data_IF_128724052961
#
_entry.id   IF_128724052961
#
_cell.length_a   1.000
_cell.length_b   1.000
_cell.length_c   1.000
_cell.angle_alpha   90.00
_cell.angle_beta   90.00
_cell.angle_gamma   90.00
#
_symmetry.space_group_name_H-M   'P 1'
#
loop_
_entity.id
_entity.type
_entity.pdbx_description
1 polymer ?
#
# COMPACT_ATOMS: atom_id res chain seq x y z
N UNK A 1 4.94 -46.48 -60.78
CA UNK A 1 4.03 -47.25 -59.39
C UNK A 1 4.62 -46.75 -58.53
N UNK A 2 3.51 -45.98 -57.95
CA UNK A 2 3.69 -44.58 -57.20
C UNK A 2 2.38 -45.40 -55.61
N UNK A 3 2.90 -45.92 -54.72
CA UNK A 3 2.19 -46.68 -53.93
C UNK A 3 2.04 -45.18 -52.29
N UNK A 4 0.62 -45.14 -52.98
CA UNK A 4 -0.34 -44.43 -51.92
C UNK A 4 -1.11 -44.68 -50.85
N UNK A 5 0.14 -44.87 -49.55
CA UNK A 5 -0.33 -45.56 -48.33
C UNK A 5 -1.26 -44.82 -48.03
N UNK A 6 -2.55 -45.19 -48.02
CA UNK A 6 -3.71 -44.26 -46.89
C UNK A 6 -3.49 -44.96 -45.66
N UNK A 7 -3.45 -43.51 -44.55
CA UNK A 7 -3.20 -44.20 -43.23
C UNK A 7 -5.03 -43.99 -43.01
N UNK A 8 -5.10 -44.98 -42.03
CA UNK A 8 -6.14 -46.35 -41.70
C UNK A 8 -6.72 -44.49 -40.81
N UNK A 9 -8.48 -44.62 -41.03
CA UNK A 9 -9.12 -43.38 -40.26
C UNK A 9 -9.30 -43.57 -38.80
N UNK A 10 -8.87 -44.75 -38.11
CA UNK A 10 -9.06 -45.06 -36.61
C UNK A 10 -7.84 -44.19 -35.78
N UNK A 11 -6.90 -43.71 -36.63
CA UNK A 11 -6.17 -42.89 -35.76
C UNK A 11 -6.14 -41.60 -35.56
N UNK A 12 -7.25 -40.72 -36.64
CA UNK A 12 -7.83 -39.47 -36.67
C UNK A 12 -8.94 -39.37 -35.07
N UNK A 13 -9.40 -40.56 -34.85
CA UNK A 13 -10.38 -40.58 -33.93
C UNK A 13 -9.58 -40.98 -32.57
N UNK A 14 -8.86 -41.20 -32.35
CA UNK A 14 -8.09 -41.85 -31.03
C UNK A 14 -7.28 -40.43 -30.63
N UNK A 15 -6.50 -40.09 -32.01
CA UNK A 15 -6.40 -38.31 -31.38
C UNK A 15 -7.01 -37.40 -31.07
N UNK A 16 -8.09 -37.39 -31.26
CA UNK A 16 -9.37 -36.30 -30.96
C UNK A 16 -9.82 -36.38 -29.52
N UNK A 17 -9.85 -37.69 -28.89
CA UNK A 17 -10.55 -38.25 -27.79
C UNK A 17 -9.48 -38.30 -26.65
N UNK A 18 -7.83 -38.08 -26.95
CA UNK A 18 -7.23 -37.86 -25.83
C UNK A 18 -7.04 -35.90 -25.74
N UNK A 19 -7.59 -35.21 -26.31
CA UNK A 19 -7.97 -33.91 -26.26
C UNK A 19 -9.08 -33.30 -25.15
N UNK A 20 -9.49 -34.46 -25.30
CA UNK A 20 -11.08 -34.16 -24.16
C UNK A 20 -10.89 -34.06 -22.68
N UNK A 21 -9.98 -35.12 -22.03
CA UNK A 21 -10.49 -36.05 -21.10
C UNK A 21 -9.62 -35.12 -19.63
N UNK A 22 -8.56 -33.72 -20.11
CA UNK A 22 -7.84 -33.29 -19.46
C UNK A 22 -8.57 -31.96 -18.62
N UNK A 23 -9.73 -31.58 -18.13
CA UNK A 23 -10.02 -30.49 -17.96
C UNK A 23 -11.28 -30.32 -16.50
N UNK A 24 -11.50 -31.68 -16.31
CA UNK A 24 -12.23 -32.07 -15.26
C UNK A 24 -11.27 -31.32 -13.59
N UNK A 25 -10.82 -30.39 -14.04
CA UNK A 25 -9.83 -29.52 -12.81
C UNK A 25 -11.00 -29.44 -11.87
N UNK A 26 -11.42 -30.04 -10.72
CA UNK A 26 -12.83 -29.65 -9.45
C UNK A 26 -12.73 -28.35 -9.30
N UNK A 27 -13.64 -27.73 -10.09
CA UNK A 27 -13.96 -26.45 -10.05
C UNK A 27 -13.97 -26.01 -8.42
N UNK A 28 -14.20 -26.77 -6.88
CA UNK A 28 -14.07 -26.56 -5.54
C UNK A 28 -13.10 -26.57 -5.20
N UNK A 29 -11.76 -26.30 -5.72
CA UNK A 29 -10.06 -26.01 -4.90
C UNK A 29 -10.21 -24.06 -5.84
N UNK A 30 -11.07 -23.94 -6.78
CA UNK A 30 -11.27 -22.67 -7.26
C UNK A 30 -12.04 -21.86 -6.54
N UNK A 31 -13.42 -22.17 -5.81
CA UNK A 31 -13.99 -20.94 -5.13
C UNK A 31 -13.67 -19.73 -4.77
N UNK A 32 -12.74 -20.31 -3.74
CA UNK A 32 -11.52 -18.91 -2.83
C UNK A 32 -9.98 -18.70 -3.44
N UNK A 33 -9.56 -18.71 -4.59
CA UNK A 33 -8.13 -18.54 -4.98
C UNK A 33 -7.20 -17.86 -3.77
N UNK A 34 -8.09 -16.83 -2.90
CA UNK A 34 -7.36 -16.89 -1.76
C UNK A 34 -6.67 -17.27 -0.76
N UNK A 35 -7.62 -18.64 -0.65
CA UNK A 35 -6.54 -19.20 0.40
C UNK A 35 -5.55 -20.33 0.17
N UNK A 36 -5.45 -20.49 -1.35
CA UNK A 36 -4.13 -20.75 -2.04
C UNK A 36 -3.20 -20.26 -1.75
N UNK A 37 -3.15 -19.15 -1.56
CA UNK A 37 -1.90 -17.86 -1.96
C UNK A 37 -1.24 -17.91 -0.28
N UNK A 38 0.17 -17.86 -1.14
CA UNK A 38 1.37 -17.56 -0.07
C UNK A 38 1.93 -16.28 -0.31
N UNK A 39 1.98 -15.34 1.04
CA UNK A 39 1.57 -15.35 1.99
C UNK A 39 -0.17 -14.83 1.91
N UNK A 40 -0.75 -15.45 2.94
CA UNK A 40 -2.16 -15.25 3.05
C UNK A 40 -2.63 -13.66 3.63
N UNK A 41 -3.22 -12.94 3.95
CA UNK A 41 -3.59 -11.39 4.37
C UNK A 41 -2.85 -11.67 6.14
N UNK A 42 -3.75 -13.04 6.57
CA UNK A 42 -3.48 -13.28 7.94
C UNK A 42 -1.65 -13.80 8.71
N UNK A 43 -1.14 -14.32 7.45
CA UNK A 43 0.26 -14.70 7.05
C UNK A 43 1.00 -13.22 7.50
N UNK A 44 0.73 -12.31 6.54
CA UNK A 44 1.05 -10.84 6.54
C UNK A 44 1.41 -10.23 7.63
N UNK A 45 -0.29 -10.24 8.10
CA UNK A 45 -0.87 -9.26 9.39
C UNK A 45 0.50 -10.39 10.39
N UNK A 46 0.76 -11.20 10.19
CA UNK A 46 1.74 -11.96 11.37
C UNK A 46 2.84 -11.51 11.06
N UNK A 47 3.53 -11.26 10.00
CA UNK A 47 4.90 -11.16 9.45
C UNK A 47 5.33 -9.65 9.83
N UNK A 48 4.08 -8.93 9.58
CA UNK A 48 4.39 -7.09 10.32
C UNK A 48 4.22 -6.96 11.68
N UNK A 49 3.80 -7.27 12.18
CA UNK A 49 3.33 -7.66 13.54
C UNK A 49 4.57 -7.71 14.57
N UNK A 50 5.13 -9.08 13.94
CA UNK A 50 6.44 -9.15 14.38
C UNK A 50 7.82 -8.05 13.80
N UNK A 51 7.72 -7.23 12.51
CA UNK A 51 8.96 -6.59 12.43
C UNK A 51 8.30 -4.74 13.27
N UNK A 52 6.92 -5.24 13.53
CA UNK A 52 6.12 -3.50 13.92
C UNK A 52 6.99 -2.84 15.12
N UNK A 53 7.36 -3.88 16.39
CA UNK A 53 8.37 -3.58 17.39
C UNK A 53 9.78 -2.73 16.87
N UNK A 54 10.30 -3.26 15.92
CA UNK A 54 11.47 -2.71 15.06
C UNK A 54 11.31 -1.31 14.54
N UNK A 55 10.26 -1.64 13.93
CA UNK A 55 9.67 -0.66 13.22
C UNK A 55 9.51 0.90 13.44
N UNK A 56 8.78 0.51 14.74
CA UNK A 56 8.14 1.57 15.43
C UNK A 56 8.64 3.21 15.62
N UNK A 57 9.53 3.47 15.63
CA UNK A 57 10.71 4.52 15.32
C UNK A 57 10.47 5.14 14.02
N UNK A 58 11.25 4.44 12.83
CA UNK A 58 11.10 4.90 11.75
C UNK A 58 9.91 4.78 10.81
N UNK A 59 8.79 4.21 11.17
CA UNK A 59 7.68 4.31 10.72
C UNK A 59 6.83 6.07 10.40
N UNK A 60 7.68 6.76 11.61
CA UNK A 60 6.61 7.96 11.47
C UNK A 60 8.11 9.14 11.17
N UNK A 61 9.17 8.29 10.62
CA UNK A 61 10.41 9.70 10.38
C UNK A 61 10.17 10.84 9.13
N UNK A 62 8.75 10.15 8.43
CA UNK A 62 8.51 11.18 7.03
C UNK A 62 8.32 12.62 7.66
N UNK A 63 6.84 12.02 8.53
CA UNK A 63 6.44 13.33 9.16
C UNK A 63 7.30 13.68 10.79
N UNK A 64 8.45 13.60 11.13
CA UNK A 64 9.01 13.71 12.11
C UNK A 64 10.41 14.90 11.30
N UNK A 65 10.77 14.31 10.26
CA UNK A 65 11.45 15.41 9.74
C UNK A 65 10.86 16.72 9.16
N UNK A 66 9.60 17.03 8.63
CA UNK A 66 8.82 17.62 8.59
C UNK A 66 8.32 18.85 9.73
N UNK A 67 8.01 17.93 10.82
CA UNK A 67 7.65 18.66 12.27
C UNK A 67 8.98 18.81 12.85
N UNK A 68 10.51 18.15 12.59
CA UNK A 68 11.73 18.78 12.85
C UNK A 68 12.23 19.99 12.24
N UNK A 69 11.78 20.61 11.02
CA UNK A 69 12.24 21.33 10.15
C UNK A 69 11.11 22.92 10.83
N UNK A 70 9.89 22.43 10.85
CA UNK A 70 9.21 23.34 11.33
C UNK A 70 9.11 24.36 12.79
N UNK A 71 9.52 22.86 13.69
CA UNK A 71 10.18 23.64 14.86
C UNK A 71 11.26 23.73 15.01
N UNK A 72 12.40 23.70 14.17
CA UNK A 72 13.56 24.82 14.19
C UNK A 72 13.32 26.09 13.31
N UNK A 73 12.29 26.08 12.59
CA UNK A 73 11.89 27.04 11.58
C UNK A 73 11.01 27.98 13.03
N UNK A 74 10.31 27.97 13.91
CA UNK A 74 9.23 28.41 14.75
C UNK A 74 10.94 28.91 15.86
N UNK A 75 11.88 28.25 16.72
CA UNK A 75 12.90 28.94 17.48
C UNK A 75 13.56 29.66 16.44
N UNK A 76 13.80 29.88 15.14
CA UNK A 76 14.55 30.74 14.99
C UNK A 76 13.92 32.07 15.00
N UNK A 77 12.40 32.19 14.26
CA UNK A 77 11.52 33.11 14.10
C UNK A 77 11.92 34.06 15.44
N UNK A 78 11.66 33.69 16.33
CA UNK A 78 11.81 34.50 17.69
C UNK A 78 12.66 35.93 18.09
N UNK A 79 13.84 35.55 16.86
CA UNK A 79 15.32 36.15 16.66
C UNK A 79 15.47 37.18 15.36
N UNK A 80 14.70 36.83 14.22
CA UNK A 80 14.23 37.44 13.35
C UNK A 80 12.43 38.15 13.18
N UNK A 81 11.80 37.77 13.64
CA UNK A 81 10.36 38.42 13.56
C UNK A 81 9.89 40.11 13.27
N UNK A 82 9.25 40.14 12.17
CA UNK A 82 8.97 41.70 11.95
C UNK A 82 8.03 42.07 12.92
N UNK A 83 8.46 42.99 13.74
CA UNK A 83 7.68 43.60 14.69
C UNK A 83 5.89 44.51 14.26
N UNK A 84 6.18 44.55 13.28
CA UNK A 84 5.47 45.72 12.53
C UNK A 84 3.84 44.96 12.65
N UNK A 85 4.93 43.12 11.36
CA UNK A 85 3.59 42.12 11.30
C UNK A 85 2.88 41.24 12.25
N UNK A 86 4.15 40.88 13.42
CA UNK A 86 3.84 39.90 14.35
C UNK A 86 4.33 40.47 15.64
N UNK A 87 4.06 41.36 16.18
CA UNK A 87 4.31 42.59 17.63
C UNK A 87 4.56 41.10 18.95
N UNK A 88 3.20 40.33 18.69
CA UNK A 88 3.30 39.30 19.70
C UNK A 88 4.07 38.06 19.63
N UNK A 89 4.77 37.60 18.59
CA UNK A 89 5.66 36.31 18.17
C UNK A 89 4.59 35.13 17.56
N UNK A 90 4.01 35.32 17.28
CA UNK A 90 2.44 34.35 17.09
C UNK A 90 3.36 33.35 16.20
N UNK A 91 3.95 34.34 15.32
CA UNK A 91 4.32 33.18 13.81
C UNK A 91 5.49 31.86 14.51
N UNK A 92 6.77 32.71 15.87
CA UNK A 92 7.75 31.15 15.76
C UNK A 92 6.67 30.71 16.94
N UNK A 93 5.32 30.97 17.59
CA UNK A 93 4.58 29.33 18.79
C UNK A 93 3.74 29.10 17.29
N UNK A 94 3.49 29.23 16.38
CA UNK A 94 2.65 28.39 15.43
C UNK A 94 3.87 27.38 14.62
N UNK A 95 4.80 27.85 14.46
CA UNK A 95 6.05 26.73 14.09
C UNK A 95 6.09 25.71 15.43
N UNK A 96 6.08 26.36 16.56
CA UNK A 96 7.13 25.78 17.65
C UNK A 96 5.53 24.34 18.06
N UNK A 97 4.19 25.05 18.19
CA UNK A 97 3.19 24.19 18.74
C UNK A 97 2.87 22.98 17.60
N UNK A 98 2.84 23.42 16.03
CA UNK A 98 2.64 22.73 14.90
C UNK A 98 3.78 21.98 14.96
N UNK A 99 5.22 21.67 15.02
CA UNK A 99 6.25 21.27 14.79
C UNK A 99 6.35 20.13 16.28
N UNK A 100 6.14 20.76 17.36
CA UNK A 100 6.86 20.32 18.49
C UNK A 100 5.27 19.48 19.09
N UNK A 101 4.26 19.53 18.41
CA UNK A 101 2.57 18.96 18.56
C UNK A 101 2.77 17.44 17.76
N UNK A 102 3.97 17.79 16.62
CA UNK A 102 3.70 16.37 15.62
C UNK A 102 5.07 15.86 16.08
N UNK A 103 5.84 16.27 16.63
CA UNK A 103 6.84 15.20 17.39
C UNK A 103 6.32 14.52 18.85
N UNK A 104 5.31 15.07 19.09
CA UNK A 104 5.22 14.66 20.86
C UNK A 104 3.80 13.62 20.11
N UNK A 105 3.04 14.13 19.45
CA UNK A 105 2.04 13.02 19.10
C UNK A 105 2.66 11.31 18.46
N UNK A 106 3.80 12.05 17.23
CA UNK A 106 4.17 10.73 16.45
C UNK A 106 5.48 9.82 17.28
N UNK A 107 5.74 10.08 18.26
CA UNK A 107 6.80 9.67 19.39
C UNK A 107 5.23 8.76 20.22
N UNK A 108 4.30 9.59 21.04
CA UNK A 108 2.97 8.83 21.57
C UNK A 108 2.51 7.63 20.44
N UNK A 109 2.39 7.74 19.25
CA UNK A 109 1.82 6.58 18.07
C UNK A 109 3.18 5.52 18.01
N UNK A 110 4.19 6.11 17.95
CA UNK A 110 5.45 4.88 18.43
C UNK A 110 5.46 4.31 19.53
N UNK A 111 4.58 4.69 20.55
CA UNK A 111 4.96 3.98 21.86
C UNK A 111 3.64 3.00 22.15
N UNK A 112 2.01 3.85 21.96
CA UNK A 112 1.24 2.86 22.03
C UNK A 112 0.11 3.10 21.22
N UNK A 113 0.27 2.50 19.70
CA UNK A 113 -0.25 2.44 18.71
C UNK A 113 0.74 1.40 17.54
N UNK A 114 0.37 0.04 18.15
CA UNK A 114 0.44 -0.67 17.42
C UNK A 114 -0.89 -1.23 16.33
N UNK A 115 -1.17 -1.26 14.85
CA UNK A 115 -2.38 -1.72 14.56
C UNK A 115 -2.10 -3.11 13.99
N UNK A 116 -1.12 -3.32 13.75
CA UNK A 116 -0.38 -4.84 13.05
C UNK A 116 -0.42 -5.75 14.41
N UNK A 117 -0.05 -5.61 15.55
CA UNK A 117 0.23 -6.46 16.46
C UNK A 117 -1.27 -6.33 17.30
N UNK A 118 -2.00 -5.86 17.49
CA UNK A 118 -3.16 -5.44 18.14
C UNK A 118 -4.46 -6.23 17.15
N UNK A 119 -4.19 -6.21 15.95
CA UNK A 119 -5.23 -7.05 14.65
C UNK A 119 -4.43 -8.51 14.54
N UNK A 120 -3.61 -8.60 14.49
CA UNK A 120 -3.08 -9.57 14.94
C UNK A 120 -3.86 -10.66 15.82
N UNK A 121 -3.17 -10.36 16.80
CA UNK A 121 -4.53 -10.67 18.63
C UNK A 121 -5.58 -11.06 18.19
N UNK A 122 -6.46 -10.17 17.37
CA UNK A 122 -7.83 -10.21 17.17
C UNK A 122 -7.95 -11.17 16.22
N UNK A 123 -7.00 -11.41 14.78
CA UNK A 123 -7.61 -12.15 13.87
C UNK A 123 -6.60 -13.98 14.34
N UNK A 124 -5.86 -13.66 15.59
CA UNK A 124 -5.39 -15.13 15.94
C UNK A 124 -6.59 -15.83 16.62
N UNK A 125 -7.32 -15.19 17.34
CA UNK A 125 -8.21 -15.75 18.29
C UNK A 125 -9.61 -16.36 17.59
N UNK A 126 -9.82 -16.30 15.77
CA UNK A 126 -10.79 -16.60 14.99
C UNK A 126 -10.43 -18.29 15.11
N UNK A 127 -11.89 -18.73 14.77
CA UNK A 127 -11.91 -20.28 14.57
C UNK A 127 -11.21 -20.57 12.71
N UNK A 128 -10.71 -21.47 12.62
CA UNK A 128 -9.93 -21.72 11.61
C UNK A 128 -10.29 -23.40 11.13
N UNK A 129 -11.90 -23.86 11.41
CA UNK A 129 -12.06 -25.11 11.34
C UNK A 129 -13.20 -25.59 10.04
N UNK A 130 -13.62 -24.60 9.71
CA UNK A 130 -14.55 -24.50 8.34
C UNK A 130 -13.67 -23.48 7.10
N UNK A 131 -13.96 -23.65 5.92
CA UNK A 131 -13.49 -22.78 4.51
C UNK A 131 -13.95 -21.63 5.13
N UNK A 132 -15.06 -21.57 5.55
CA UNK A 132 -16.31 -20.56 5.63
C UNK A 132 -15.42 -19.02 6.59
N UNK A 133 -15.15 -19.99 7.97
CA UNK A 133 -14.35 -19.53 9.06
C UNK A 133 -12.98 -18.98 8.74
N UNK A 134 -11.86 -19.81 7.78
CA UNK A 134 -10.80 -19.50 6.95
C UNK A 134 -10.84 -17.81 6.34
N UNK A 135 -12.29 -18.07 5.80
CA UNK A 135 -12.07 -16.71 4.57
C UNK A 135 -12.40 -15.55 5.30
N UNK A 136 -13.20 -15.69 6.58
CA UNK A 136 -13.91 -14.93 7.24
C UNK A 136 -12.57 -14.06 8.17
N UNK A 137 -11.61 -15.03 8.71
CA UNK A 137 -10.16 -14.82 9.44
C UNK A 137 -9.40 -14.31 8.25
N UNK A 138 -9.36 -14.71 6.52
CA UNK A 138 -8.61 -13.77 5.71
C UNK A 138 -8.98 -12.23 5.72
N UNK A 139 -10.69 -12.00 5.66
CA UNK A 139 -11.45 -10.97 5.31
C UNK A 139 -10.99 -9.93 6.03
N UNK A 140 -10.82 -10.65 7.49
CA UNK A 140 -10.85 -9.16 8.49
C UNK A 140 -9.23 -9.16 8.93
N UNK A 141 -8.68 -10.04 8.49
CA UNK A 141 -6.93 -9.66 8.52
C UNK A 141 -7.00 -8.18 7.39
N UNK A 142 -7.38 -8.63 6.45
CA UNK A 142 -7.59 -7.48 5.12
C UNK A 142 -7.49 -6.37 5.61
N UNK A 143 -8.81 -6.53 6.14
CA UNK A 143 -9.62 -5.39 6.66
C UNK A 143 -8.93 -4.39 7.74
N UNK A 144 -8.20 -5.03 8.51
CA UNK A 144 -7.22 -4.45 9.19
C UNK A 144 -6.40 -3.63 8.78
N UNK A 145 -5.53 -4.53 8.03
CA UNK A 145 -4.13 -4.36 6.89
C UNK A 145 -5.43 -2.60 6.21
N UNK A 146 -6.11 -2.79 5.48
CA UNK A 146 -6.39 -1.45 5.07
C UNK A 146 -6.71 -0.70 5.92
N UNK A 147 -7.19 -0.70 7.25
CA UNK A 147 -7.81 0.18 8.35
C UNK A 147 -6.43 1.00 8.84
N UNK A 148 -5.29 0.28 8.48
CA UNK A 148 -4.16 1.26 8.86
C UNK A 148 -3.24 1.70 8.00
N UNK A 149 -3.71 1.61 6.73
CA UNK A 149 -3.49 2.21 5.56
C UNK A 149 -4.45 3.51 5.63
N UNK A 150 -5.70 3.99 5.52
CA UNK A 150 -5.97 4.24 6.18
C UNK A 150 -6.33 5.80 6.93
N UNK A 151 -5.48 5.42 8.37
CA UNK A 151 -4.98 5.94 8.99
C UNK A 151 -3.98 7.07 8.82
N UNK A 152 -2.40 5.93 8.31
CA UNK A 152 -1.51 6.24 7.62
C UNK A 152 -1.70 7.35 6.66
N UNK A 153 -2.69 7.37 5.67
CA UNK A 153 -2.90 8.12 4.98
C UNK A 153 -3.21 9.48 5.38
N UNK A 154 -4.78 9.94 6.36
CA UNK A 154 -5.23 11.06 6.99
C UNK A 154 -4.29 11.88 7.82
N UNK A 155 -3.05 10.76 8.43
CA UNK A 155 -2.17 11.00 9.06
C UNK A 155 -1.29 11.96 8.85
N UNK A 156 -0.59 11.64 7.41
CA UNK A 156 0.22 12.03 6.41
C UNK A 156 -0.19 12.82 5.66
N UNK A 157 -1.59 13.05 4.91
CA UNK A 157 -2.16 14.67 4.77
C UNK A 157 -2.48 15.80 6.03
N UNK A 158 -2.94 15.06 6.95
CA UNK A 158 -2.69 16.03 7.80
C UNK A 158 -1.44 17.03 8.93
N UNK A 159 -0.42 16.13 8.87
CA UNK A 159 0.81 16.49 8.64
C UNK A 159 1.22 17.96 7.69
N UNK A 160 1.04 17.14 6.50
CA UNK A 160 1.20 18.05 5.85
C UNK A 160 0.61 19.61 5.57
N UNK A 161 -0.71 19.46 5.43
CA UNK A 161 -1.35 20.31 5.77
C UNK A 161 -1.09 21.79 6.53
N UNK A 162 -0.69 21.08 8.17
CA UNK A 162 -0.55 21.40 9.71
C UNK A 162 0.54 22.35 9.05
N UNK A 163 2.02 21.38 9.01
CA UNK A 163 3.15 21.99 8.51
C UNK A 163 3.40 23.14 7.36
N UNK A 164 2.67 22.86 6.64
CA UNK A 164 2.58 23.72 5.22
C UNK A 164 2.05 25.24 5.51
N UNK A 165 1.27 24.69 6.09
CA UNK A 165 0.40 25.56 6.75
C UNK A 165 0.97 26.69 7.78
N UNK A 166 1.62 26.30 8.57
CA UNK A 166 2.55 26.87 10.16
C UNK A 166 3.62 27.91 8.87
N UNK A 167 4.53 26.89 8.50
CA UNK A 167 5.59 27.14 7.29
C UNK A 167 5.37 28.40 6.75
N UNK A 168 3.82 28.48 6.32
CA UNK A 168 3.34 29.82 5.30
C UNK A 168 3.21 30.76 6.00
N UNK A 169 2.59 30.86 7.15
CA UNK A 169 1.95 32.07 8.10
C UNK A 169 3.47 32.00 8.81
N UNK A 170 4.69 31.44 9.11
CA UNK A 170 6.16 31.72 10.11
C UNK A 170 6.13 32.92 8.42
N UNK A 171 6.36 32.49 7.32
CA UNK A 171 7.38 33.22 6.38
C UNK A 171 6.66 33.84 5.48
N UNK A 172 5.27 34.50 5.84
CA UNK A 172 4.53 35.57 5.71
C UNK A 172 4.64 36.90 6.76
N UNK A 173 5.34 36.52 7.98
CA UNK A 173 5.41 37.30 9.03
C UNK A 173 7.07 37.22 9.38
N UNK A 174 7.84 36.72 8.39
CA UNK A 174 9.29 36.98 8.79
C UNK A 174 9.74 38.19 7.79
N UNK A 175 11.14 38.43 8.50
CA UNK A 175 11.46 40.30 8.57
C UNK A 175 12.04 39.53 6.53
N UNK A 176 11.43 40.50 5.85
CA UNK A 176 12.28 40.70 4.79
C UNK A 176 14.01 40.68 4.67
N UNK A 177 14.62 39.10 3.74
CA UNK A 177 15.89 38.99 3.86
C UNK A 177 16.85 38.68 4.99
N UNK A 178 15.90 38.25 5.58
CA UNK A 178 16.17 37.81 7.04
C UNK A 178 16.54 35.88 6.73
N UNK A 179 17.31 35.31 8.27
CA UNK A 179 17.86 34.12 7.14
C UNK A 179 16.20 33.17 7.95
N UNK A 180 15.81 33.90 8.54
CA UNK A 180 14.62 32.85 8.89
C UNK A 180 13.34 32.50 7.91
N UNK A 181 13.22 33.82 7.12
CA UNK A 181 12.93 33.83 5.78
C UNK A 181 12.72 32.62 5.00
N UNK A 182 14.81 32.61 4.60
CA UNK A 182 15.20 31.41 3.93
C UNK A 182 14.70 29.79 4.60
N UNK A 183 14.88 30.18 5.24
CA UNK A 183 14.40 28.79 6.47
C UNK A 183 12.90 28.00 6.42
N UNK A 184 12.29 29.20 6.72
CA UNK A 184 10.64 29.31 6.77
C UNK A 184 10.37 28.57 5.11
N UNK A 185 11.20 29.06 4.31
CA UNK A 185 11.04 28.90 2.56
C UNK A 185 11.50 27.39 2.21
N UNK A 186 12.36 26.51 3.08
CA UNK A 186 13.39 25.49 3.02
C UNK A 186 11.90 24.31 3.44
N UNK A 187 11.05 25.00 4.84
CA UNK A 187 10.68 24.02 5.98
C UNK A 187 9.02 24.03 4.74
N UNK A 188 8.58 24.92 4.00
CA UNK A 188 7.52 24.94 2.91
C UNK A 188 7.92 23.61 1.93
N UNK A 189 8.93 23.43 1.59
CA UNK A 189 9.45 22.04 0.84
C UNK A 189 9.68 21.00 1.42
N UNK A 190 9.90 21.09 3.03
CA UNK A 190 10.07 20.06 3.76
C UNK A 190 8.90 19.74 3.97
N UNK A 191 7.45 20.67 4.42
CA UNK A 191 6.16 20.44 4.50
C UNK A 191 5.66 18.72 3.38
N UNK A 192 5.90 18.72 2.05
CA UNK A 192 5.58 17.77 1.83
C UNK A 192 6.31 16.81 1.61
N UNK A 193 7.31 16.71 1.92
CA UNK A 193 8.67 15.30 2.55
C UNK A 193 7.83 13.98 2.99
N UNK A 194 6.33 13.93 3.18
CA UNK A 194 5.76 12.64 3.98
C UNK A 194 4.89 12.11 2.84
N UNK A 195 4.94 13.12 1.44
CA UNK A 195 4.08 12.69 -0.01
C UNK A 195 5.22 11.69 -0.94
N UNK A 196 6.54 12.45 -0.67
CA UNK A 196 7.73 11.49 -1.09
C UNK A 196 8.01 10.08 -0.72
N UNK A 197 8.05 10.11 0.91
CA UNK A 197 8.46 8.99 1.87
C UNK A 197 6.75 8.45 2.48
N UNK A 198 6.53 7.62 1.80
CA UNK A 198 5.73 6.92 1.69
C UNK A 198 5.36 6.31 3.67
N UNK A 199 3.96 6.10 4.45
CA UNK A 199 3.87 5.67 5.37
C UNK A 199 4.22 3.91 4.74
N UNK A 200 4.80 3.05 5.77
CA UNK A 200 5.00 1.51 5.82
C UNK A 200 3.83 1.38 6.19
N UNK A 201 2.55 1.55 6.51
CA UNK A 201 1.28 1.08 6.82
C UNK A 201 0.71 1.10 5.26
N UNK A 202 0.77 2.07 4.96
CA UNK A 202 0.25 2.35 2.87
C UNK A 202 1.26 1.40 1.89
N UNK A 203 2.23 1.47 2.40
CA UNK A 203 2.78 0.30 1.25
C UNK A 203 2.64 -1.30 1.61
N UNK A 204 2.31 -1.57 2.55
CA UNK A 204 1.60 -2.62 3.08
C UNK A 204 0.75 -3.18 2.54
N UNK A 205 -0.70 -2.55 2.87
CA UNK A 205 -1.84 -2.61 1.89
C UNK A 205 -1.82 -2.21 0.74
N UNK A 206 -0.70 -1.80 -0.34
CA UNK A 206 -0.84 -1.64 -1.53
C UNK A 206 -0.11 -2.66 -1.92
N UNK A 207 0.77 -3.26 -1.57
CA UNK A 207 1.90 -4.67 -1.65
C UNK A 207 0.19 -5.22 -1.33
N UNK A 208 -0.38 -5.63 -0.16
CA UNK A 208 -1.26 -6.77 -0.02
C UNK A 208 -2.71 -6.75 -1.66
N UNK A 209 -3.07 -5.86 -1.97
CA UNK A 209 -4.16 -5.42 -2.54
C UNK A 209 -3.50 -6.19 -4.54
N UNK A 210 -1.96 -5.40 -4.94
CA UNK A 210 -1.31 -6.10 -5.73
C UNK A 210 -1.19 -7.49 -5.93
N UNK A 211 -0.95 -7.67 -4.91
CA UNK A 211 -0.92 -9.21 -4.45
C UNK A 211 -2.00 -10.02 -4.97
N UNK A 212 -3.21 -9.68 -4.19
CA UNK A 212 -4.95 -9.90 -4.66
C UNK A 212 -5.07 -9.63 -6.28
N UNK A 213 -4.66 -8.29 -6.88
CA UNK A 213 -4.65 -8.19 -7.86
C UNK A 213 -4.27 -9.59 -9.31
N UNK A 214 -3.08 -9.83 -8.60
CA UNK A 214 -1.91 -10.96 -9.48
C UNK A 214 -3.14 -12.04 -9.26
N UNK A 215 -3.76 -12.75 -8.03
CA UNK A 215 -4.35 -13.71 -7.92
C UNK A 215 -5.75 -13.88 -8.88
N UNK A 216 -6.59 -13.12 -9.41
CA UNK A 216 -7.84 -12.63 -9.72
C UNK A 216 -7.59 -12.02 -11.16
N UNK A 217 -6.38 -11.99 -11.29
CA UNK A 217 -5.75 -11.11 -12.65
C UNK A 217 -6.04 -12.25 -14.16
N UNK A 218 -6.96 -11.95 -15.44
CA UNK A 218 -6.81 -13.15 -16.31
C UNK A 218 -5.28 -13.85 -16.48
N UNK A 219 -5.58 -15.17 -16.35
CA UNK A 219 -4.55 -16.12 -17.21
C UNK A 219 -4.41 -15.95 -18.48
N UNK A 220 -3.39 -15.34 -19.44
CA UNK A 220 -3.37 -14.84 -20.35
C UNK A 220 -2.42 -16.14 -21.02
N UNK A 221 -3.35 -17.20 -21.63
CA UNK A 221 -2.40 -18.14 -22.31
C UNK A 221 -2.40 -18.12 -24.04
N UNK A 222 -1.37 -18.32 -24.09
CA UNK A 222 -1.01 -18.55 -25.78
C UNK A 222 -1.71 -19.68 -26.17
N UNK A 223 -2.16 -20.08 -27.48
CA UNK A 223 -2.94 -21.10 -27.82
C UNK A 223 -3.18 -21.00 -29.32
N UNK A 224 -3.67 -22.10 -29.98
CA UNK A 224 -3.83 -22.13 -31.35
C UNK A 224 -5.25 -22.42 -31.80
N UNK A 225 -5.43 -21.58 -32.30
CA UNK A 225 -7.00 -21.76 -33.18
C UNK A 225 -7.18 -21.93 -34.46
N UNK A 226 -8.03 -22.93 -34.98
CA UNK A 226 -8.05 -23.44 -36.30
C UNK A 226 -9.10 -21.86 -37.34
N UNK A 227 -8.65 -21.14 -37.59
CA UNK A 227 -9.44 -20.50 -38.58
C UNK A 227 -10.46 -20.98 -39.32
N UNK A 228 -11.93 -20.64 -38.74
CA UNK A 228 -12.98 -20.55 -39.12
C UNK A 228 -13.11 -20.27 -40.76
N UNK A 229 -12.96 -21.72 -42.09
CA UNK A 229 -13.62 -21.36 -43.37
C UNK A 229 -11.83 -21.79 -43.67
N UNK A 230 -10.52 -21.65 -43.47
CA UNK A 230 -9.05 -21.72 -44.29
C UNK A 230 -8.77 -23.41 -43.58
N UNK A 231 -9.34 -23.37 -42.62
CA UNK A 231 -8.59 -24.62 -41.46
C UNK A 231 -7.10 -24.07 -41.18
N UNK A 232 -6.18 -23.03 -41.63
CA UNK A 232 -5.12 -22.94 -41.01
C UNK A 232 -4.89 -22.58 -39.71
N UNK A 233 -4.02 -22.99 -39.25
CA UNK A 233 -3.45 -22.70 -37.46
C UNK A 233 -2.94 -21.42 -37.38
N UNK A 234 -4.05 -20.29 -36.66
CA UNK A 234 -3.51 -19.37 -36.53
C UNK A 234 -3.40 -19.14 -34.86
N UNK A 235 -1.90 -18.68 -34.40
CA UNK A 235 -1.84 -17.90 -32.90
C UNK A 235 -2.71 -17.11 -32.52
N UNK A 236 -3.09 -17.58 -31.33
CA UNK A 236 -4.33 -16.68 -30.84
C UNK A 236 -3.94 -16.71 -28.85
N UNK A 237 -4.83 -15.47 -28.80
CA UNK A 237 -4.51 -15.21 -27.05
C UNK A 237 -5.84 -16.21 -25.98
N UNK A 238 -5.65 -16.81 -25.83
CA UNK A 238 -6.77 -17.10 -24.37
C UNK A 238 -7.02 -16.74 -23.47
N UNK A 239 -8.01 -15.77 -22.76
CA UNK A 239 -8.11 -15.57 -21.59
C UNK A 239 -9.18 -16.02 -20.32
N UNK A 240 -8.44 -16.74 -19.50
CA UNK A 240 -9.09 -17.41 -18.92
C UNK A 240 -9.74 -16.35 -17.14
N UNK A 241 -10.61 -15.81 -17.09
CA UNK A 241 -10.62 -15.39 -16.19
C UNK A 241 -11.73 -15.80 -15.16
N UNK A 242 -10.83 -16.15 -13.80
CA UNK A 242 -11.59 -16.17 -12.23
C UNK A 242 -12.55 -15.55 -11.85
N UNK A 243 -13.29 -15.67 -11.65
CA UNK A 243 -14.66 -14.82 -11.13
C UNK A 243 -15.37 -15.49 -9.99
#
# INVERSE_FOLDING_TARGET
MQLTKKAPAIFKYIVFILVFSSANVSGAEFEYPELSVTPRASDRLEMEAAKETQKRWTTHIPIQVSALATLTAGVLQFGSTDLVKDPDKRAGWAGILVGGGWLAATALMATNYQPYGSAQQDVSALPRKSQREQLTRERIAEERINAAARLGRKIQWLSVLTNAGAAIYMNSNAEPGSFSKVVDGATIAFAVAPLFFRYHWIDVAEEQRDYKKRIYAPVASATVFAEPGSGRLAPGLALALAF
#
